data_IF_888259827965
#
_entry.id   IF_888259827965
#
_cell.length_a   1.000
_cell.length_b   1.000
_cell.length_c   1.000
_cell.angle_alpha   90.00
_cell.angle_beta   90.00
_cell.angle_gamma   90.00
#
_symmetry.space_group_name_H-M   'P 1'
#
loop_
_entity.id
_entity.type
_entity.pdbx_description
1 polymer ?
#
# COMPACT_ATOMS: atom_id res chain seq x y z
N UNK A 1 38.24 -44.72 39.89
CA UNK A 1 37.01 -44.37 38.84
C UNK A 1 37.20 -43.77 38.61
N UNK A 2 37.87 -42.16 38.07
CA UNK A 2 37.56 -40.99 38.23
C UNK A 2 36.98 -40.06 36.78
N UNK A 3 35.22 -39.27 37.21
CA UNK A 3 34.62 -39.06 35.94
C UNK A 3 35.28 -37.64 35.81
N UNK A 4 35.56 -37.40 34.51
CA UNK A 4 36.06 -36.80 33.81
C UNK A 4 34.69 -35.59 33.99
N UNK A 5 34.71 -34.01 34.27
CA UNK A 5 33.91 -33.06 33.87
C UNK A 5 33.25 -32.85 32.36
N UNK A 6 32.36 -32.84 32.13
CA UNK A 6 31.89 -32.44 30.63
C UNK A 6 31.88 -30.85 30.34
N UNK A 7 32.79 -30.39 29.49
CA UNK A 7 32.30 -28.90 28.89
C UNK A 7 30.85 -28.66 28.89
N UNK A 8 30.88 -27.10 29.19
CA UNK A 8 29.55 -26.51 29.00
C UNK A 8 30.06 -26.21 27.27
N UNK A 9 28.20 -26.67 26.54
CA UNK A 9 28.26 -25.90 25.34
C UNK A 9 28.12 -24.68 25.48
N UNK A 10 28.75 -23.95 24.15
CA UNK A 10 28.58 -22.54 23.95
C UNK A 10 27.34 -21.97 23.94
N UNK A 11 27.10 -20.66 24.21
CA UNK A 11 25.88 -20.02 24.21
C UNK A 11 25.88 -19.92 23.20
N UNK A 12 24.92 -19.83 22.16
CA UNK A 12 24.59 -19.50 20.91
C UNK A 12 24.25 -17.63 20.67
N UNK A 13 25.11 -17.14 20.10
CA UNK A 13 25.22 -15.66 19.31
C UNK A 13 24.33 -15.19 18.11
N UNK A 14 22.98 -16.08 18.59
CA UNK A 14 21.92 -14.98 17.55
C UNK A 14 21.06 -14.46 18.45
N UNK A 15 20.91 -13.73 19.47
CA UNK A 15 19.73 -12.83 20.22
C UNK A 15 19.78 -11.79 18.44
N UNK A 16 18.32 -11.55 18.18
CA UNK A 16 17.92 -10.41 16.65
C UNK A 16 18.16 -9.24 17.40
N UNK A 17 18.67 -8.44 16.91
CA UNK A 17 18.91 -6.48 17.36
C UNK A 17 17.15 -6.20 17.44
N UNK A 18 17.57 -5.34 18.90
CA UNK A 18 15.99 -4.87 18.64
C UNK A 18 15.78 -3.97 17.64
N UNK A 19 14.63 -4.01 17.42
CA UNK A 19 13.82 -3.14 16.11
C UNK A 19 14.06 -1.84 16.70
N UNK A 20 14.74 -0.90 16.07
CA UNK A 20 14.07 0.69 16.44
C UNK A 20 12.75 0.84 15.81
N UNK A 21 12.58 1.34 16.71
CA UNK A 21 11.01 1.79 16.87
C UNK A 21 10.94 2.92 16.10
N UNK A 22 9.82 2.83 14.87
CA UNK A 22 10.09 4.28 14.14
C UNK A 22 9.12 5.71 14.82
N UNK A 23 9.57 6.54 14.45
CA UNK A 23 9.13 7.67 15.52
C UNK A 23 7.60 7.55 16.17
N UNK A 24 7.54 8.02 17.52
CA UNK A 24 6.49 7.38 17.96
C UNK A 24 5.24 8.19 17.22
N UNK A 25 4.19 7.95 17.00
CA UNK A 25 2.90 8.36 16.79
C UNK A 25 2.53 9.74 17.59
N UNK A 26 2.25 11.06 16.54
CA UNK A 26 2.03 12.42 17.17
C UNK A 26 1.22 12.52 18.11
N UNK A 27 1.56 13.19 18.70
CA UNK A 27 0.23 13.38 20.00
C UNK A 27 -0.52 13.32 19.95
N UNK A 28 -2.03 13.08 20.31
CA UNK A 28 -3.52 12.71 20.42
C UNK A 28 -3.79 14.61 19.99
N UNK A 29 -3.61 15.03 20.17
CA UNK A 29 -3.81 16.83 19.93
C UNK A 29 -3.44 17.42 18.98
N UNK A 30 -2.14 17.39 18.19
CA UNK A 30 -2.13 17.69 17.20
C UNK A 30 -3.19 18.06 16.28
N UNK A 31 -3.11 18.88 15.93
CA UNK A 31 -4.03 19.45 15.16
C UNK A 31 -3.70 18.91 13.51
N UNK A 32 -4.21 17.79 12.73
CA UNK A 32 -3.19 17.51 11.30
C UNK A 32 -3.09 18.53 10.91
N UNK A 33 -2.00 18.68 10.38
CA UNK A 33 -1.38 19.82 9.23
C UNK A 33 -2.33 19.53 8.14
N UNK A 34 -3.38 20.19 7.44
CA UNK A 34 -4.26 20.59 6.60
C UNK A 34 -3.79 20.30 5.59
N UNK A 35 -3.47 19.73 4.45
CA UNK A 35 -2.51 19.80 2.95
C UNK A 35 -2.99 21.59 2.23
N UNK A 36 -2.00 21.59 1.94
CA UNK A 36 -2.48 23.12 0.86
C UNK A 36 -3.24 22.89 -0.07
N UNK A 37 -4.08 24.03 -0.88
CA UNK A 37 -4.73 23.67 -1.95
C UNK A 37 -4.72 23.20 -2.87
N UNK A 38 -3.33 23.04 -3.61
CA UNK A 38 -2.50 22.48 -4.39
C UNK A 38 -2.27 20.80 -4.46
N UNK A 39 -2.02 20.61 -2.89
CA UNK A 39 -2.09 19.50 -2.79
C UNK A 39 -3.66 18.61 -2.68
N UNK A 40 -4.41 19.21 -2.20
CA UNK A 40 -5.85 18.92 -1.88
C UNK A 40 -6.46 18.75 -3.38
N UNK A 41 -6.25 19.55 -4.50
CA UNK A 41 -6.29 19.07 -5.95
C UNK A 41 -5.72 18.36 -6.25
N UNK A 42 -4.84 17.62 -6.12
CA UNK A 42 -3.70 16.77 -6.60
C UNK A 42 -4.45 15.34 -6.08
N UNK A 43 -4.78 15.22 -4.53
CA UNK A 43 -5.22 13.86 -4.07
C UNK A 43 -6.74 14.13 -4.79
N UNK A 44 -7.26 14.90 -5.22
CA UNK A 44 -9.12 15.13 -5.25
C UNK A 44 -8.74 14.37 -7.19
N UNK A 45 -8.00 14.66 -8.07
CA UNK A 45 -7.46 14.75 -9.48
C UNK A 45 -7.24 12.95 -9.04
N UNK A 46 -6.17 12.33 -7.88
CA UNK A 46 -6.06 11.08 -8.07
C UNK A 46 -6.90 10.10 -8.00
N UNK A 47 -7.93 10.58 -7.09
CA UNK A 47 -9.19 10.08 -6.39
C UNK A 47 -10.07 9.55 -7.74
N UNK A 48 -10.30 10.68 -8.54
CA UNK A 48 -11.24 10.85 -9.83
C UNK A 48 -10.93 10.05 -10.87
N UNK A 49 -9.33 9.95 -10.94
CA UNK A 49 -8.80 9.02 -12.13
C UNK A 49 -9.24 7.62 -11.74
N UNK A 50 -8.96 7.22 -10.47
CA UNK A 50 -9.12 5.69 -9.91
C UNK A 50 -10.89 5.82 -9.96
N UNK A 51 -11.55 6.68 -9.59
CA UNK A 51 -12.89 6.57 -10.29
C UNK A 51 -13.61 6.24 -11.35
N UNK A 52 -13.41 7.37 -12.59
CA UNK A 52 -13.16 7.01 -13.88
C UNK A 52 -12.67 5.67 -14.53
N UNK A 53 -11.72 5.27 -13.97
CA UNK A 53 -10.69 3.98 -14.41
C UNK A 53 -11.99 2.75 -13.96
N UNK A 54 -11.85 2.89 -12.58
CA UNK A 54 -13.22 1.51 -12.23
C UNK A 54 -14.60 1.78 -12.66
N UNK A 55 -14.94 2.76 -12.82
CA UNK A 55 -16.47 3.09 -13.40
C UNK A 55 -16.22 2.38 -15.21
N UNK A 56 -15.10 2.67 -16.03
CA UNK A 56 -15.23 2.15 -17.44
C UNK A 56 -14.58 0.67 -17.30
N UNK A 57 -14.01 0.32 -15.90
CA UNK A 57 -13.34 -0.92 -16.24
C UNK A 57 -15.12 -2.03 -15.64
N UNK A 58 -15.91 -1.50 -14.88
CA UNK A 58 -17.06 -1.86 -14.36
C UNK A 58 -17.81 -2.39 -15.66
N UNK A 59 -18.01 -1.17 -16.50
CA UNK A 59 -18.66 -0.86 -18.09
C UNK A 59 -17.96 -2.14 -19.16
N UNK A 60 -16.76 -2.46 -19.32
CA UNK A 60 -16.26 -3.07 -20.33
C UNK A 60 -16.52 -4.58 -19.37
N UNK A 61 -16.11 -5.00 -18.14
CA UNK A 61 -16.46 -6.14 -17.48
C UNK A 61 -17.93 -6.59 -17.60
N UNK A 62 -18.87 -5.74 -18.02
CA UNK A 62 -20.54 -5.60 -18.11
C UNK A 62 -21.02 -5.91 -19.39
N UNK A 63 -19.82 -5.73 -20.52
CA UNK A 63 -19.30 -5.97 -21.96
C UNK A 63 -19.13 -7.30 -22.50
N UNK A 64 -18.90 -8.34 -21.19
CA UNK A 64 -17.86 -9.06 -21.19
C UNK A 64 -16.49 -9.25 -21.83
N UNK A 65 -15.93 -8.16 -22.12
CA UNK A 65 -14.46 -7.60 -22.43
C UNK A 65 -13.53 -8.17 -21.62
N UNK A 66 -13.91 -7.84 -19.92
CA UNK A 66 -12.82 -8.31 -19.04
C UNK A 66 -13.03 -9.97 -18.75
N UNK A 67 -12.35 -10.73 -18.24
CA UNK A 67 -12.58 -12.12 -18.21
C UNK A 67 -12.35 -12.41 -16.35
N UNK A 68 -13.10 -13.13 -16.07
CA UNK A 68 -12.59 -13.25 -14.22
C UNK A 68 -13.23 -12.81 -13.80
N UNK A 69 -12.98 -12.64 -12.70
CA UNK A 69 -13.90 -11.90 -11.87
C UNK A 69 -13.01 -10.35 -11.57
N UNK A 70 -14.06 -9.60 -12.07
CA UNK A 70 -13.35 -7.72 -11.77
C UNK A 70 -13.95 -7.02 -10.57
N UNK A 71 -13.32 -7.15 -9.67
CA UNK A 71 -13.20 -6.43 -8.37
C UNK A 71 -12.98 -5.19 -8.46
N UNK A 72 -13.86 -4.22 -8.02
CA UNK A 72 -13.90 -2.80 -8.40
C UNK A 72 -13.16 -2.01 -6.94
N UNK A 73 -12.98 -0.95 -7.07
CA UNK A 73 -12.15 -0.10 -6.57
C UNK A 73 -13.40 1.11 -5.63
N UNK A 74 -14.16 0.91 -6.13
CA UNK A 74 -15.02 1.74 -6.02
C UNK A 74 -15.80 2.32 -4.89
N UNK A 75 -15.27 3.06 -4.30
CA UNK A 75 -15.70 3.43 -2.55
C UNK A 75 -14.94 3.70 -1.66
N UNK A 76 -13.42 3.34 -2.35
CA UNK A 76 -12.42 3.73 -1.41
C UNK A 76 -10.79 4.00 -1.91
N UNK A 77 -11.54 5.39 -2.51
CA UNK A 77 -10.35 6.31 -3.77
C UNK A 77 -9.60 7.03 -2.22
N UNK A 78 -10.35 7.77 -1.69
CA UNK A 78 -9.47 8.47 -0.72
C UNK A 78 -8.44 7.29 0.05
N UNK A 79 -8.80 6.39 0.47
CA UNK A 79 -7.73 4.86 1.50
C UNK A 79 -7.16 5.07 0.53
N UNK A 80 -6.52 4.65 -0.33
CA UNK A 80 -5.61 4.35 -1.47
C UNK A 80 -4.59 5.71 -1.48
N UNK A 81 -5.49 6.13 -1.88
CA UNK A 81 -4.90 7.55 -2.28
C UNK A 81 -4.31 8.87 -1.02
N UNK A 82 -4.81 8.24 -0.18
CA UNK A 82 -4.29 9.35 1.50
C UNK A 82 -3.06 8.02 2.14
N UNK A 83 -3.26 6.76 1.72
CA UNK A 83 -2.20 6.08 2.10
C UNK A 83 -0.65 6.28 1.45
N UNK A 84 -0.88 6.30 -0.02
CA UNK A 84 -0.10 6.47 -1.06
C UNK A 84 0.68 7.87 -1.02
N UNK A 85 -0.10 9.23 -0.93
CA UNK A 85 0.01 10.25 -0.26
C UNK A 85 1.41 10.65 0.61
N UNK A 86 1.36 9.63 1.72
CA UNK A 86 2.44 8.86 3.16
C UNK A 86 3.60 8.55 2.16
N UNK A 87 3.14 7.91 1.42
CA UNK A 87 4.63 6.42 0.80
C UNK A 87 5.59 7.67 0.57
N UNK A 88 6.85 6.88 0.58
CA UNK A 88 8.00 7.37 -0.11
C UNK A 88 8.68 6.75 -1.29
N UNK A 89 9.06 7.24 -2.12
CA UNK A 89 9.18 6.87 -3.68
C UNK A 89 10.14 5.47 -3.85
N UNK A 90 10.93 4.90 -2.56
CA UNK A 90 11.55 3.57 -2.45
C UNK A 90 10.55 2.70 -1.64
N UNK A 91 9.45 3.13 -0.98
CA UNK A 91 8.71 2.39 -0.38
C UNK A 91 8.00 1.20 -1.41
N UNK A 92 7.70 0.25 -1.64
CA UNK A 92 7.28 -1.23 -1.75
C UNK A 92 5.74 -1.24 -1.70
N UNK A 93 4.81 -1.15 -2.56
CA UNK A 93 3.38 -1.35 -1.90
C UNK A 93 3.03 -3.13 -2.63
N UNK A 94 2.61 -3.83 -2.00
CA UNK A 94 2.20 -5.57 -1.71
C UNK A 94 0.62 -5.40 -1.77
N UNK A 95 0.35 -6.07 -2.78
CA UNK A 95 -1.33 -5.72 -2.72
C UNK A 95 -2.06 -6.88 -3.44
N UNK A 96 -2.85 -7.58 -2.88
CA UNK A 96 -3.60 -8.90 -3.49
C UNK A 96 -4.89 -8.65 -4.10
N UNK A 97 -5.78 -8.15 -3.96
CA UNK A 97 -6.78 -7.62 -4.30
C UNK A 97 -7.24 -5.84 -4.38
N UNK A 98 -7.87 -5.96 -5.43
CA UNK A 98 -8.32 -4.85 -5.98
C UNK A 98 -7.58 -4.04 -6.50
N UNK A 99 -6.50 -4.68 -7.56
CA UNK A 99 -5.65 -4.25 -7.45
C UNK A 99 -5.21 -3.04 -8.31
N UNK A 100 -5.96 -2.25 -8.65
CA UNK A 100 -6.50 -1.20 -9.97
C UNK A 100 -6.32 0.14 -9.56
N UNK A 101 -6.47 0.45 -8.22
CA UNK A 101 -6.63 1.52 -7.61
C UNK A 101 -5.20 1.69 -6.91
N UNK A 102 -4.59 0.73 -6.25
CA UNK A 102 -3.12 0.74 -6.17
C UNK A 102 -2.14 0.65 -7.05
N UNK A 103 -2.41 0.74 -8.58
CA UNK A 103 -1.41 0.50 -9.43
C UNK A 103 -1.49 1.92 -9.79
N UNK A 104 -2.75 2.46 -9.63
CA UNK A 104 -2.89 3.81 -10.35
C UNK A 104 -2.33 5.14 -9.59
N UNK A 105 -2.73 4.67 -7.79
CA UNK A 105 -1.89 5.56 -6.60
C UNK A 105 -0.78 5.56 -6.76
N UNK A 106 -0.31 4.52 -7.61
CA UNK A 106 1.47 4.11 -7.11
C UNK A 106 1.78 5.08 -8.60
N UNK A 107 1.23 5.61 -9.99
CA UNK A 107 1.69 6.24 -10.78
C UNK A 107 1.57 5.59 -12.22
N UNK A 108 1.45 4.12 -11.74
CA UNK A 108 1.13 3.90 -13.54
C UNK A 108 0.01 4.13 -14.52
N UNK A 109 0.68 4.43 -15.57
CA UNK A 109 -0.69 4.96 -16.62
C UNK A 109 -1.78 3.88 -16.20
N UNK A 110 -3.39 4.26 -16.89
CA UNK A 110 -4.40 3.61 -16.88
C UNK A 110 -4.83 2.72 -18.19
N UNK A 111 -3.68 3.20 -19.09
CA UNK A 111 -4.11 1.91 -20.17
C UNK A 111 -3.22 0.93 -19.98
N UNK A 112 -2.12 0.54 -19.23
CA UNK A 112 -1.49 -0.16 -19.17
C UNK A 112 -2.16 -0.66 -17.73
N UNK A 113 -2.82 -0.52 -16.85
CA UNK A 113 -3.52 -1.20 -15.79
C UNK A 113 -4.88 -1.65 -16.70
N UNK A 114 -5.13 -0.96 -17.45
CA UNK A 114 -6.45 -1.50 -17.94
C UNK A 114 -5.91 -3.22 -19.19
N UNK A 115 -5.21 -2.77 -19.19
CA UNK A 115 -4.69 -4.38 -20.34
C UNK A 115 -4.01 -5.37 -19.43
N UNK A 116 -3.99 -5.35 -18.37
CA UNK A 116 -3.45 -6.32 -17.52
C UNK A 116 -4.75 -7.51 -17.12
N UNK A 117 -6.31 -6.38 -17.13
CA UNK A 117 -7.45 -6.92 -16.92
C UNK A 117 -7.89 -8.14 -18.18
#
# INVERSE_FOLDING_TARGET
MARSPRKASAKSANAPKPIKRSPGRPAKNAVPDVPDQDELHRLYEQMLLIRRFEEKAGQLYGMGQIGGFCHLYIGQEAVVVGMQSMARPDDTVVTSYRDHGHMLACGMEARGVMAEE
#
